data_IF_271992229306
#
_entry.id   IF_271992229306
#
_cell.length_a   1.000
_cell.length_b   1.000
_cell.length_c   1.000
_cell.angle_alpha   90.00
_cell.angle_beta   90.00
_cell.angle_gamma   90.00
#
_symmetry.space_group_name_H-M   'P 1'
#
loop_
_entity.id
_entity.type
_entity.pdbx_description
1 polymer ?
#
# COMPACT_ATOMS: atom_id res chain seq x y z
N UNK A 1 27.67 -11.78 -15.88
CA UNK A 1 26.22 -12.65 -15.77
C UNK A 1 25.47 -10.95 -15.72
N UNK A 2 24.28 -10.58 -16.20
CA UNK A 2 23.94 -9.80 -16.55
C UNK A 2 22.69 -9.63 -14.88
N UNK A 3 22.84 -8.58 -14.17
CA UNK A 3 21.88 -8.37 -12.89
C UNK A 3 20.35 -9.42 -13.55
N UNK A 4 19.96 -10.00 -12.81
CA UNK A 4 18.80 -10.68 -12.79
C UNK A 4 17.45 -9.42 -12.76
N UNK A 5 16.62 -9.11 -13.36
CA UNK A 5 15.43 -8.04 -13.14
C UNK A 5 15.04 -8.26 -11.78
N UNK A 6 14.47 -7.55 -11.26
CA UNK A 6 13.92 -7.60 -9.88
C UNK A 6 12.31 -7.82 -10.37
N UNK A 7 11.90 -9.05 -9.83
CA UNK A 7 10.38 -9.29 -10.50
C UNK A 7 9.53 -8.85 -9.10
N UNK A 8 8.59 -8.09 -9.76
CA UNK A 8 7.49 -7.26 -8.83
C UNK A 8 5.92 -7.57 -9.36
N UNK A 9 5.88 -8.29 -8.15
CA UNK A 9 4.23 -9.54 -7.87
C UNK A 9 3.54 -8.09 -7.36
N UNK A 10 2.39 -8.01 -8.23
CA UNK A 10 1.33 -6.81 -8.08
C UNK A 10 -0.31 -6.98 -8.44
N UNK A 11 -1.21 -6.39 -8.12
CA UNK A 11 -2.12 -5.98 -8.63
C UNK A 11 -2.43 -4.08 -8.39
N UNK A 12 -3.73 -4.00 -8.66
CA UNK A 12 -4.44 -2.17 -8.23
C UNK A 12 -4.64 -2.13 -7.03
N UNK A 13 -4.12 -2.68 -6.17
CA UNK A 13 -4.38 -2.34 -4.87
C UNK A 13 -3.33 -1.12 -4.30
N UNK A 14 -3.79 -0.87 -3.39
CA UNK A 14 -3.02 0.67 -2.28
C UNK A 14 -1.20 -0.03 -2.10
N UNK A 15 -1.21 -1.10 -1.74
CA UNK A 15 0.16 -1.47 -0.94
C UNK A 15 0.96 -1.47 -2.25
N UNK A 16 0.66 -2.32 -3.44
CA UNK A 16 1.71 -2.81 -4.94
C UNK A 16 1.90 -0.87 -5.13
N UNK A 17 0.98 -0.06 -5.03
CA UNK A 17 1.12 0.91 -5.79
C UNK A 17 2.42 2.27 -4.70
N UNK A 18 2.28 1.98 -3.57
CA UNK A 18 3.67 1.92 -3.08
C UNK A 18 4.87 1.66 -3.88
N UNK A 19 4.72 0.37 -3.87
CA UNK A 19 6.35 -0.67 -4.29
C UNK A 19 6.14 0.36 -6.00
N UNK A 20 5.29 0.29 -6.32
CA UNK A 20 5.45 0.63 -7.83
C UNK A 20 5.88 1.84 -8.59
N UNK A 21 5.44 3.21 -7.68
CA UNK A 21 6.02 4.49 -7.44
C UNK A 21 7.16 4.71 -7.15
N UNK A 22 7.97 3.54 -5.99
CA UNK A 22 9.36 4.03 -6.03
C UNK A 22 10.34 3.17 -7.52
N UNK A 23 9.75 2.07 -7.88
CA UNK A 23 10.24 1.52 -8.83
C UNK A 23 10.10 2.48 -10.50
N UNK A 24 9.27 3.18 -10.48
CA UNK A 24 8.99 4.29 -11.20
C UNK A 24 9.93 5.31 -11.07
N UNK A 25 9.86 5.63 -10.07
CA UNK A 25 11.13 6.95 -9.22
C UNK A 25 12.43 6.60 -9.17
N UNK A 26 12.62 5.25 -9.21
CA UNK A 26 14.11 5.38 -9.05
C UNK A 26 14.83 4.82 -10.38
N UNK A 27 14.31 4.07 -11.07
CA UNK A 27 14.56 3.93 -12.78
C UNK A 27 15.44 2.06 -12.41
N UNK A 28 15.07 1.74 -11.05
CA UNK A 28 15.32 0.34 -11.30
C UNK A 28 14.50 -0.27 -12.05
N UNK A 29 15.40 -1.39 -12.85
CA UNK A 29 15.07 -2.22 -13.97
C UNK A 29 14.55 -3.23 -13.51
N UNK A 30 12.86 -3.72 -13.91
CA UNK A 30 11.89 -5.05 -12.84
C UNK A 30 11.03 -5.32 -13.68
N UNK A 31 10.78 -7.01 -13.25
CA UNK A 31 9.70 -6.97 -14.51
C UNK A 31 8.47 -7.72 -13.90
N UNK A 32 7.07 -6.59 -14.06
CA UNK A 32 6.19 -6.90 -13.37
C UNK A 32 5.30 -8.03 -13.77
N UNK A 33 5.06 -8.84 -12.40
CA UNK A 33 4.17 -10.10 -12.52
C UNK A 33 2.63 -9.39 -11.76
N UNK A 34 2.00 -9.59 -12.70
CA UNK A 34 0.40 -10.00 -12.48
C UNK A 34 0.20 -10.59 -11.12
N UNK A 35 -0.59 -10.68 -10.45
CA UNK A 35 -1.58 -11.56 -9.13
C UNK A 35 -2.95 -11.02 -8.60
N UNK A 36 -3.62 -11.33 -9.38
CA UNK A 36 -5.13 -11.50 -9.36
C UNK A 36 -5.38 -12.14 -8.66
N UNK A 37 -5.95 -11.22 -6.94
CA UNK A 37 -6.27 -12.43 -5.95
C UNK A 37 -8.11 -12.01 -5.97
N UNK A 38 -8.59 -11.46 -6.95
CA UNK A 38 -9.97 -12.26 -7.29
C UNK A 38 -10.31 -13.58 -7.47
N UNK A 39 -9.47 -13.73 -8.66
CA UNK A 39 -9.21 -15.21 -9.18
C UNK A 39 -8.35 -16.30 -8.68
N UNK A 40 -7.80 -15.80 -7.05
CA UNK A 40 -7.10 -16.49 -6.30
C UNK A 40 -5.42 -16.94 -6.84
N UNK A 41 -4.94 -16.07 -7.66
CA UNK A 41 -3.18 -16.66 -7.91
C UNK A 41 -2.69 -16.62 -6.32
N UNK A 42 -3.17 -15.92 -5.83
CA UNK A 42 -2.69 -15.63 -4.23
C UNK A 42 -2.19 -16.84 -3.43
N UNK A 43 -3.63 -17.84 -4.19
CA UNK A 43 -3.30 -19.14 -3.44
C UNK A 43 -2.50 -20.78 -3.99
N UNK A 44 -1.96 -19.84 -5.22
CA UNK A 44 -1.13 -21.20 -5.81
C UNK A 44 -0.05 -21.37 -4.81
N UNK A 45 0.54 -22.90 -5.11
CA UNK A 45 1.90 -22.97 -4.48
C UNK A 45 2.95 -22.20 -4.80
N UNK A 46 3.48 -21.98 -5.91
CA UNK A 46 4.03 -20.76 -6.34
C UNK A 46 4.17 -20.11 -6.17
N UNK A 47 2.90 -18.94 -5.47
CA UNK A 47 3.09 -17.59 -5.21
C UNK A 47 3.04 -17.74 -3.58
N UNK A 48 2.51 -18.99 -2.48
CA UNK A 48 3.08 -19.16 -1.39
C UNK A 48 4.32 -19.31 -1.09
N UNK A 49 5.17 -19.76 -2.09
CA UNK A 49 6.55 -19.87 -1.97
C UNK A 49 7.69 -18.30 -1.72
N UNK A 50 6.78 -17.31 -2.33
CA UNK A 50 7.23 -16.28 -2.58
C UNK A 50 6.54 -14.87 -1.09
N UNK A 51 5.59 -15.34 -1.37
CA UNK A 51 4.34 -14.91 0.37
C UNK A 51 3.95 -15.58 1.30
N UNK A 52 4.28 -16.79 1.98
CA UNK A 52 3.17 -16.97 3.07
C UNK A 52 1.77 -16.56 3.48
N UNK A 53 1.95 -15.37 3.61
CA UNK A 53 0.45 -14.35 3.98
C UNK A 53 -0.13 -14.03 2.70
N UNK A 54 0.27 -14.86 1.62
CA UNK A 54 -0.59 -14.96 0.31
C UNK A 54 -1.36 -13.29 -0.36
N UNK A 55 -0.67 -12.50 -0.04
CA UNK A 55 -0.62 -11.07 -0.24
C UNK A 55 0.03 -10.48 -1.17
N UNK A 56 -0.44 -9.51 -1.71
CA UNK A 56 0.41 -8.56 -2.88
C UNK A 56 0.66 -7.08 -2.07
N UNK A 57 1.80 -6.78 -2.26
CA UNK A 57 3.21 -6.77 -3.23
C UNK A 57 3.82 -7.33 -2.39
N UNK A 58 4.86 -8.14 -3.49
CA UNK A 58 6.07 -9.22 -2.91
C UNK A 58 6.78 -8.68 -3.89
N UNK A 59 8.61 -8.72 -3.98
CA UNK A 59 9.07 -8.44 -5.09
C UNK A 59 9.89 -10.39 -4.77
N UNK A 60 10.79 -10.40 -5.93
CA UNK A 60 12.24 -11.45 -5.71
C UNK A 60 13.23 -10.62 -6.77
N UNK A 61 14.25 -10.54 -6.03
CA UNK A 61 15.80 -9.80 -6.37
C UNK A 61 16.85 -11.12 -6.25
N UNK A 62 16.80 -11.49 -7.18
CA UNK A 62 17.51 -12.91 -7.42
C UNK A 62 17.29 -14.11 -6.47
N UNK A 63 17.94 -14.38 -5.63
CA UNK A 63 17.47 -15.08 -4.38
C UNK A 63 16.88 -14.57 -3.09
N UNK A 64 16.64 -13.42 -3.24
CA UNK A 64 16.40 -12.75 -2.33
C UNK A 64 14.81 -12.37 -2.50
N UNK A 65 13.71 -13.10 -1.08
CA UNK A 65 12.27 -12.36 -1.14
C UNK A 65 12.35 -11.64 -0.60
N UNK A 66 11.51 -10.68 -0.75
CA UNK A 66 11.20 -9.57 -0.09
C UNK A 66 9.41 -9.25 0.07
N UNK A 67 8.51 -9.44 1.21
CA UNK A 67 7.01 -9.03 1.25
C UNK A 67 6.94 -8.09 2.24
N UNK A 68 5.63 -7.82 2.37
CA UNK A 68 5.25 -6.31 3.10
C UNK A 68 5.77 -5.09 2.03
N UNK A 69 4.70 -4.25 1.78
CA UNK A 69 4.98 -3.21 1.22
C UNK A 69 6.03 -2.60 1.58
N UNK A 70 6.05 -1.61 2.97
CA UNK A 70 6.48 -1.12 3.73
C UNK A 70 8.03 -1.91 3.42
N UNK A 71 8.46 -3.13 4.25
CA UNK A 71 9.34 -3.59 4.03
C UNK A 71 10.17 -3.50 2.77
N UNK A 72 9.52 -3.79 1.79
CA UNK A 72 9.93 -3.62 0.08
C UNK A 72 10.82 -2.24 -0.48
N UNK A 73 10.01 -1.65 -0.04
CA UNK A 73 10.41 0.45 0.22
C UNK A 73 11.52 0.53 0.84
N UNK A 74 11.65 -0.27 1.75
CA UNK A 74 12.67 0.17 2.44
C UNK A 74 14.30 -1.05 2.01
N UNK A 75 14.17 -2.36 1.86
CA UNK A 75 14.69 -2.67 1.18
C UNK A 75 15.32 -2.27 -0.17
N UNK A 76 14.48 -1.51 -0.93
CA UNK A 76 14.84 -1.11 -2.01
C UNK A 76 15.27 0.45 -2.04
N UNK A 77 15.07 1.07 -1.05
CA UNK A 77 15.59 2.69 -0.69
C UNK A 77 17.06 2.19 -0.30
N UNK A 78 17.22 1.06 0.43
CA UNK A 78 19.03 0.74 0.98
C UNK A 78 19.71 -0.05 -0.04
N UNK A 79 18.97 -0.68 -1.10
CA UNK A 79 19.60 -1.23 -1.96
C UNK A 79 20.25 -0.37 -2.77
N UNK A 80 19.51 0.83 -2.99
CA UNK A 80 19.73 2.06 -3.84
C UNK A 80 20.38 2.99 -3.38
N UNK A 81 20.19 3.64 -2.27
CA UNK A 81 20.93 4.66 -1.56
C UNK A 81 19.88 5.36 -1.88
N UNK A 82 18.70 5.49 -2.39
CA UNK A 82 17.56 6.62 -2.78
C UNK A 82 16.50 6.65 -1.98
N UNK A 83 15.55 7.96 -1.85
CA UNK A 83 14.64 8.12 -1.33
C UNK A 83 14.70 7.69 0.60
N UNK A 84 15.90 7.95 0.90
CA UNK A 84 16.41 7.85 2.29
C UNK A 84 16.50 9.25 2.90
N UNK A 85 16.42 9.40 4.20
CA UNK A 85 17.28 11.08 4.76
C UNK A 85 18.91 10.94 4.42
N UNK A 86 18.82 12.23 4.82
CA UNK A 86 20.51 12.04 4.76
C UNK A 86 20.91 10.94 6.45
N UNK A 87 22.15 10.66 6.18
CA UNK A 87 22.69 10.10 7.27
C UNK A 87 22.99 10.92 8.60
N UNK A 88 21.65 10.65 9.71
CA UNK A 88 21.98 10.73 10.52
C UNK A 88 20.84 9.56 11.65
N UNK A 89 21.64 9.49 12.57
CA UNK A 89 20.92 8.24 13.43
C UNK A 89 19.24 8.75 14.01
N UNK A 90 19.31 10.10 13.86
CA UNK A 90 18.07 10.48 14.06
C UNK A 90 17.03 10.46 13.17
N UNK A 91 17.89 10.92 12.32
CA UNK A 91 17.05 10.82 11.09
C UNK A 91 16.23 9.28 10.58
N UNK A 92 17.38 8.42 10.59
CA UNK A 92 16.95 6.83 10.63
C UNK A 92 15.76 6.65 11.64
N UNK A 93 16.00 7.04 12.75
CA UNK A 93 14.89 6.87 13.48
C UNK A 93 13.07 7.30 13.31
N UNK A 94 13.49 8.65 13.03
CA UNK A 94 12.23 9.40 12.97
C UNK A 94 11.29 8.54 11.45
N UNK A 95 12.07 8.05 10.27
CA UNK A 95 12.17 6.84 9.09
C UNK A 95 11.45 6.09 9.83
N UNK A 96 12.10 5.22 10.36
CA UNK A 96 11.40 4.04 10.93
C UNK A 96 9.89 3.87 11.67
N UNK A 97 10.01 5.17 12.89
CA UNK A 97 8.91 5.23 13.07
C UNK A 97 7.59 5.77 12.44
N UNK A 98 7.87 6.40 11.62
CA UNK A 98 6.43 6.73 10.58
C UNK A 98 6.41 6.03 9.87
N UNK A 99 7.39 4.93 8.92
CA UNK A 99 7.10 3.86 7.92
C UNK A 99 6.37 2.72 9.13
N UNK A 100 6.75 2.39 10.25
CA UNK A 100 5.79 1.38 11.33
C UNK A 100 4.49 1.95 11.20
N UNK A 101 4.20 2.91 11.30
CA UNK A 101 2.95 3.76 12.09
C UNK A 101 2.60 3.56 10.53
N UNK A 102 2.59 3.57 9.67
CA UNK A 102 1.75 3.82 8.24
C UNK A 102 1.28 1.90 7.80
N UNK A 103 2.73 1.32 8.85
CA UNK A 103 2.65 -0.59 8.45
C UNK A 103 1.38 -0.77 8.95
N UNK A 104 1.44 -0.39 10.70
CA UNK A 104 0.52 -0.90 11.35
C UNK A 104 -0.25 -0.07 11.90
N UNK A 105 -0.71 0.91 11.18
CA UNK A 105 -2.23 1.75 11.67
C UNK A 105 -2.61 2.01 10.56
N UNK A 106 -2.13 3.02 9.77
CA UNK A 106 -2.56 3.64 8.38
C UNK A 106 -3.19 2.42 7.65
N UNK A 107 -2.85 1.44 6.73
CA UNK A 107 -3.09 0.26 6.31
C UNK A 107 -4.27 -0.22 7.04
N UNK A 108 -3.63 -1.05 7.85
CA UNK A 108 -4.66 -2.32 8.37
C UNK A 108 -6.28 -1.35 9.30
N UNK A 109 -5.84 -0.24 9.48
CA UNK A 109 -6.87 0.08 10.12
C UNK A 109 -7.68 0.83 8.71
N UNK A 110 -7.94 1.66 7.67
CA UNK A 110 -7.82 1.59 6.55
C UNK A 110 -8.59 0.73 5.75
N UNK A 111 -8.16 -0.44 6.08
CA UNK A 111 -8.51 -1.91 5.06
C UNK A 111 -9.61 -2.55 6.16
N UNK A 112 -9.13 -1.90 7.32
CA UNK A 112 -10.74 -3.03 7.98
C UNK A 112 -11.97 -1.95 8.17
N UNK A 113 -11.78 -0.78 8.23
CA UNK A 113 -13.05 0.44 8.29
C UNK A 113 -13.41 -0.17 6.83
N UNK A 114 -12.96 -0.36 5.89
CA UNK A 114 -13.17 -0.51 4.15
C UNK A 114 -14.19 -1.83 4.38
N UNK A 115 -13.53 -2.78 5.16
CA UNK A 115 -13.64 -4.44 4.88
C UNK A 115 -15.35 -4.32 5.83
N UNK A 116 -15.46 -3.60 7.01
CA UNK A 116 -16.74 -4.11 7.97
C UNK A 116 -17.87 -3.23 7.66
N UNK A 117 -17.71 -1.90 6.51
CA UNK A 117 -18.71 -2.15 6.09
C UNK A 117 -19.30 -2.29 4.90
N UNK A 118 -18.33 -2.34 3.60
CA UNK A 118 -18.27 -3.04 2.62
C UNK A 118 -18.85 -4.62 2.04
N UNK A 119 -17.79 -5.24 2.62
CA UNK A 119 -17.27 -6.81 2.60
C UNK A 119 -18.01 -7.81 3.48
N UNK A 120 -18.36 -7.11 5.25
CA UNK A 120 -18.67 -7.75 6.06
C UNK A 120 -19.99 -8.99 5.74
N UNK A 121 -20.56 -9.98 6.04
CA UNK A 121 -21.62 -10.61 5.55
C UNK A 121 -22.54 -10.34 6.67
N UNK A 122 -22.24 -9.00 8.15
CA UNK A 122 -23.32 -8.68 8.61
C UNK A 122 -23.03 -7.54 8.74
N UNK A 123 -24.28 -6.57 9.09
CA UNK A 123 -24.16 -5.05 9.91
C UNK A 123 -23.51 -5.13 11.59
N UNK A 124 -22.27 -5.15 11.58
CA UNK A 124 -21.56 -4.50 12.73
C UNK A 124 -21.44 -4.08 13.09
N UNK A 125 -22.50 -2.97 13.69
CA UNK A 125 -22.09 -1.31 14.40
C UNK A 125 -21.14 -0.94 15.30
N UNK A 126 -20.66 -1.91 15.70
CA UNK A 126 -19.27 -1.53 16.98
C UNK A 126 -18.05 -1.57 15.79
N UNK A 127 -17.89 -2.45 15.34
CA UNK A 127 -16.80 -3.07 14.59
C UNK A 127 -16.35 -1.52 13.40
N UNK A 128 -18.08 -1.05 12.74
CA UNK A 128 -17.98 -0.29 11.98
C UNK A 128 -17.39 0.86 12.54
N UNK A 129 -18.02 1.60 13.75
CA UNK A 129 -17.57 2.77 14.36
C UNK A 129 -16.46 2.47 14.84
N UNK A 130 -15.79 1.72 15.11
CA UNK A 130 -14.42 1.71 15.80
C UNK A 130 -13.03 1.43 15.06
N UNK A 131 -13.23 1.02 13.71
CA UNK A 131 -12.35 1.60 12.52
C UNK A 131 -12.74 2.46 11.93
N UNK A 132 -13.82 2.82 11.36
CA UNK A 132 -14.10 4.39 10.97
C UNK A 132 -13.09 5.45 12.24
N UNK A 133 -13.22 4.89 13.53
CA UNK A 133 -12.82 5.88 14.09
C UNK A 133 -11.13 6.21 14.04
N UNK A 134 -10.67 4.66 14.37
CA UNK A 134 -9.10 4.66 14.21
C UNK A 134 -8.42 5.10 12.80
N UNK A 135 -9.22 4.35 11.59
CA UNK A 135 -8.75 5.25 10.17
C UNK A 135 -8.55 6.56 10.27
N UNK A 136 -9.73 7.22 10.67
CA UNK A 136 -10.15 8.61 10.40
C UNK A 136 -8.69 9.00 11.59
N UNK A 137 -8.40 8.78 12.82
CA UNK A 137 -7.47 9.35 13.46
C UNK A 137 -6.07 9.49 13.38
N UNK A 138 -5.74 8.28 12.25
CA UNK A 138 -4.71 7.69 11.70
C UNK A 138 -4.07 8.80 10.37
N UNK A 139 -5.29 9.08 9.24
CA UNK A 139 -5.32 10.02 8.20
C UNK A 139 -5.17 11.41 9.19
N UNK A 140 -5.54 11.17 10.26
CA UNK A 140 -5.47 13.14 10.52
C UNK A 140 -4.24 13.35 11.23
N UNK A 141 -3.64 12.33 11.76
CA UNK A 141 -1.85 12.74 12.78
C UNK A 141 -1.24 12.62 11.08
N UNK A 142 -1.65 11.94 9.59
CA UNK A 142 -0.71 11.84 9.07
C UNK A 142 -0.73 13.50 8.10
N UNK A 143 -1.86 13.82 8.36
CA UNK A 143 -2.54 15.20 7.63
C UNK A 143 -1.81 16.53 9.05
N UNK A 144 -2.00 16.38 9.99
CA UNK A 144 -0.78 16.98 11.12
C UNK A 144 0.54 17.08 11.16
N UNK A 145 0.90 15.98 10.59
CA UNK A 145 2.50 15.66 10.48
C UNK A 145 3.12 16.91 8.97
N UNK A 146 2.23 16.69 8.25
CA UNK A 146 2.88 17.02 7.15
C UNK A 146 2.19 19.13 6.98
N UNK A 147 1.40 19.38 7.71
CA UNK A 147 1.43 20.49 8.10
C UNK A 147 2.61 21.46 8.50
N UNK A 148 3.29 22.60 7.17
CA UNK A 148 4.22 23.36 6.85
C UNK A 148 5.45 22.57 6.80
N UNK A 149 5.01 21.21 6.53
CA UNK A 149 6.30 20.56 5.83
C UNK A 149 5.82 19.89 4.20
N UNK A 150 7.27 20.03 3.50
CA UNK A 150 6.69 19.63 1.79
C UNK A 150 6.70 18.40 1.98
N UNK A 151 6.70 17.36 2.43
CA UNK A 151 7.46 15.77 2.72
C UNK A 151 7.16 15.25 3.99
N UNK A 152 6.72 14.34 4.41
CA UNK A 152 6.74 13.66 5.28
C UNK A 152 8.46 13.65 6.36
N UNK A 153 9.00 13.75 5.70
CA UNK A 153 10.76 14.53 6.42
C UNK A 153 11.20 15.65 6.07
N UNK A 154 10.30 16.38 6.34
CA UNK A 154 10.65 17.64 6.13
C UNK A 154 10.22 18.70 4.31
N UNK A 155 11.42 18.88 4.17
CA UNK A 155 12.03 19.11 2.90
C UNK A 155 12.37 17.60 1.73
N UNK A 156 12.48 16.58 2.57
CA UNK A 156 13.31 15.24 1.56
C UNK A 156 12.24 14.36 1.26
N UNK A 157 11.89 13.72 0.24
CA UNK A 157 11.44 13.38 -0.40
C UNK A 157 12.14 11.85 -0.28
N UNK A 158 10.96 10.55 0.40
CA UNK A 158 11.25 9.48 1.42
C UNK A 158 10.50 8.81 0.98
N UNK A 159 10.67 7.34 1.14
CA UNK A 159 9.69 6.54 0.87
C UNK A 159 8.40 6.30 1.79
N UNK A 160 8.50 7.41 2.76
CA UNK A 160 6.99 7.60 3.68
C UNK A 160 6.24 8.51 3.06
N UNK A 161 6.67 9.32 1.83
CA UNK A 161 5.74 10.03 0.78
C UNK A 161 5.02 8.94 -0.05
N UNK A 162 6.10 7.45 -0.79
CA UNK A 162 5.17 6.98 -1.66
C UNK A 162 4.30 5.99 -0.56
N UNK A 163 4.55 5.43 0.90
CA UNK A 163 4.08 4.93 1.48
C UNK A 163 2.13 5.58 1.94
N UNK A 164 2.41 6.82 1.90
CA UNK A 164 1.34 7.74 2.25
C UNK A 164 0.62 7.58 0.62
N UNK A 165 1.32 8.11 -0.41
CA UNK A 165 0.47 7.85 -1.54
C UNK A 165 -0.34 6.88 -2.26
N UNK A 166 0.57 5.76 -1.75
CA UNK A 166 -0.38 4.21 -1.96
C UNK A 166 -1.81 4.56 -1.55
N UNK A 167 -2.03 4.78 -0.42
CA UNK A 167 -3.27 4.80 0.54
C UNK A 167 -4.19 5.63 0.41
N UNK A 168 -3.29 7.19 -0.05
CA UNK A 168 -4.31 8.34 0.24
C UNK A 168 -5.70 8.55 -0.98
N UNK A 169 -5.35 8.00 -2.09
CA UNK A 169 -7.05 8.01 -3.16
C UNK A 169 -7.74 6.96 -2.42
N UNK A 170 -7.31 6.36 -1.58
CA UNK A 170 -8.96 5.80 -0.62
C UNK A 170 -9.58 6.52 0.18
N UNK A 171 -8.95 7.37 0.55
CA UNK A 171 -9.21 7.53 1.79
C UNK A 171 -10.76 8.31 1.85
N UNK A 172 -11.35 8.91 0.63
CA UNK A 172 -13.16 8.97 0.17
C UNK A 172 -13.95 7.86 0.61
N UNK A 173 -13.33 6.54 0.59
CA UNK A 173 -14.09 5.29 0.47
C UNK A 173 -13.41 4.58 1.46
N UNK A 174 -12.60 4.89 2.56
CA UNK A 174 -12.55 4.26 3.84
C UNK A 174 -13.36 5.23 4.58
N UNK A 175 -13.51 5.98 4.91
CA UNK A 175 -14.35 7.28 5.03
C UNK A 175 -15.33 7.01 5.35
N UNK A 176 -15.95 6.73 3.82
CA UNK A 176 -17.28 7.41 3.17
C UNK A 176 -17.96 8.30 3.01
N UNK A 177 -16.67 9.31 2.94
CA UNK A 177 -16.68 10.88 2.65
C UNK A 177 -16.38 11.32 1.05
N UNK A 178 -16.99 11.34 0.27
CA UNK A 178 -16.70 12.06 -0.89
C UNK A 178 -15.96 13.93 -0.84
N UNK A 179 -16.05 14.18 -0.10
CA UNK A 179 -15.00 15.75 -0.10
C UNK A 179 -14.32 15.48 1.34
N UNK A 180 -13.61 13.71 1.81
CA UNK A 180 -12.59 14.14 2.71
C UNK A 180 -11.73 15.03 2.83
N UNK A 181 -11.38 14.98 1.47
CA UNK A 181 -10.09 15.76 0.96
C UNK A 181 -10.13 16.91 1.57
N UNK A 182 -11.14 17.63 1.66
CA UNK A 182 -11.02 19.00 2.15
C UNK A 182 -11.14 19.54 3.42
N UNK A 183 -10.99 18.21 4.45
CA UNK A 183 -9.99 18.64 5.71
C UNK A 183 -8.74 18.05 5.95
N UNK A 184 -8.25 17.46 4.78
CA UNK A 184 -6.74 16.21 4.74
C UNK A 184 -6.38 17.51 3.54
N UNK A 185 -6.11 18.53 3.63
CA UNK A 185 -5.46 19.55 2.84
C UNK A 185 -4.09 19.31 2.90
N UNK A 186 -3.50 19.16 4.10
CA UNK A 186 -1.60 18.84 3.45
C UNK A 186 -1.97 17.34 2.60
N UNK A 187 -2.31 16.48 3.40
CA UNK A 187 -2.43 15.48 2.31
C UNK A 187 -2.97 15.62 1.30
N UNK A 188 -3.83 16.13 0.43
CA UNK A 188 -4.23 16.50 -0.64
C UNK A 188 -2.74 17.24 -1.63
N UNK A 189 -2.44 18.11 -0.91
CA UNK A 189 -1.30 19.12 -1.63
C UNK A 189 -0.17 18.28 -1.51
N UNK A 190 0.23 17.15 -0.57
CA UNK A 190 1.14 16.06 -0.99
C UNK A 190 0.41 14.98 -2.43
N UNK A 191 -0.44 14.71 -2.52
CA UNK A 191 -1.07 14.11 -3.73
C UNK A 191 -0.62 14.33 -4.40
N UNK A 192 -1.34 15.75 -4.96
CA UNK A 192 -1.43 16.59 -5.82
C UNK A 192 0.13 17.38 -6.66
N UNK A 193 0.99 17.20 -5.60
CA UNK A 193 2.59 17.18 -5.75
C UNK A 193 3.23 15.96 -6.06
N UNK A 194 2.80 14.45 -5.76
CA UNK A 194 3.42 13.58 -5.92
C UNK A 194 2.57 13.22 -7.58
N UNK A 195 1.22 13.43 -7.73
CA UNK A 195 0.53 12.96 -9.32
C UNK A 195 1.22 13.80 -10.06
N UNK A 196 1.81 15.19 -10.11
CA UNK A 196 2.35 15.62 -10.89
C UNK A 196 3.67 15.07 -11.63
N UNK A 197 4.28 14.05 -10.74
CA UNK A 197 5.46 13.46 -11.37
C UNK A 197 5.63 12.66 -12.22
N UNK A 198 6.09 12.17 -13.23
CA UNK A 198 5.77 11.32 -14.25
C UNK A 198 6.28 9.81 -13.96
N UNK A 199 7.19 9.42 -13.10
CA UNK A 199 6.50 8.22 -12.30
C UNK A 199 5.69 7.68 -11.28
N UNK A 200 4.75 9.04 -11.58
CA UNK A 200 3.32 8.91 -10.40
C UNK A 200 2.75 8.32 -11.90
N UNK A 201 2.66 8.90 -12.92
CA UNK A 201 1.79 8.10 -14.35
C UNK A 201 2.17 7.43 -14.48
N UNK A 202 3.19 6.91 -14.55
CA UNK A 202 3.81 5.20 -15.07
C UNK A 202 3.51 4.33 -13.81
N UNK A 203 3.22 4.48 -12.68
CA UNK A 203 2.93 3.74 -11.64
C UNK A 203 1.42 3.24 -12.06
N UNK A 204 0.16 4.65 -12.30
CA UNK A 204 -0.60 4.34 -12.91
C UNK A 204 -0.81 3.51 -13.80
N UNK A 205 -0.41 4.01 -15.10
CA UNK A 205 -0.29 3.02 -16.24
C UNK A 205 -0.52 1.17 -16.07
N UNK A 206 1.11 1.65 -14.93
CA UNK A 206 1.34 -0.25 -14.88
C UNK A 206 -0.04 -0.69 -13.93
N UNK A 207 -0.35 -0.22 -12.99
CA UNK A 207 -1.81 -0.41 -12.50
C UNK A 207 -3.13 -1.20 -13.13
N UNK A 208 -2.94 0.30 -14.17
CA UNK A 208 -4.35 -0.63 -15.38
C UNK A 208 -4.07 -0.89 -16.45
N UNK A 209 -2.72 -2.03 -16.45
CA UNK A 209 -1.89 -2.51 -17.46
C UNK A 209 -2.06 -3.91 -17.83
N UNK A 210 -2.82 -4.33 -16.59
CA UNK A 210 -3.57 -5.98 -16.97
C UNK A 210 -4.64 -5.94 -16.30
N UNK A 211 -5.74 -6.55 -17.46
CA UNK A 211 -7.36 -6.99 -16.81
C UNK A 211 -7.59 -7.68 -15.36
N UNK A 212 -7.14 -7.28 -14.41
CA UNK A 212 -7.71 -7.76 -12.86
C UNK A 212 -9.48 -8.07 -12.95
N UNK A 213 -9.50 -8.82 -12.52
CA UNK A 213 -11.10 -8.91 -11.92
C UNK A 213 -11.73 -7.66 -11.57
N UNK A 214 -12.67 -7.41 -12.17
CA UNK A 214 -12.66 -5.94 -11.35
C UNK A 214 -14.32 -6.54 -10.25
N UNK A 215 -15.37 -7.27 -10.65
CA UNK A 215 -16.52 -7.59 -9.84
C UNK A 215 -15.77 -8.30 -8.54
N UNK A 216 -16.72 -8.07 -7.28
CA UNK A 216 -16.57 -9.15 -6.64
C UNK A 216 -17.92 -9.78 -6.46
N UNK A 217 -17.64 -10.55 -7.10
CA UNK A 217 -18.65 -11.61 -7.06
C UNK A 217 -18.36 -13.33 -5.64
N UNK A 218 -19.19 -14.40 -5.85
CA UNK A 218 -19.06 -15.65 -5.04
C UNK A 218 -17.75 -16.17 -5.15
N UNK A 219 -17.06 -16.05 -6.08
CA UNK A 219 -15.85 -16.35 -6.54
C UNK A 219 -14.85 -15.50 -5.49
N UNK A 220 -14.51 -14.38 -6.29
CA UNK A 220 -13.96 -13.20 -5.51
C UNK A 220 -14.07 -13.12 -4.15
N UNK A 221 -14.99 -13.26 -4.05
CA UNK A 221 -15.45 -13.57 -2.35
C UNK A 221 -14.67 -14.19 -1.69
N UNK A 222 -14.66 -15.65 -1.65
CA UNK A 222 -14.27 -16.83 -1.52
C UNK A 222 -12.76 -16.68 -1.46
N UNK A 223 -11.99 -16.38 -2.52
CA UNK A 223 -10.91 -16.11 -2.97
C UNK A 223 -10.23 -15.04 -1.94
N UNK A 224 -10.65 -14.02 -1.58
CA UNK A 224 -10.08 -12.90 -0.86
C UNK A 224 -10.39 -12.91 0.92
N UNK A 225 -11.73 -13.49 0.93
CA UNK A 225 -12.07 -13.61 2.22
C UNK A 225 -12.85 -14.94 2.58
N UNK A 226 -11.89 -15.99 2.54
CA UNK A 226 -12.32 -17.50 2.72
C UNK A 226 -12.56 -17.66 3.75
N UNK A 227 -12.59 -16.95 5.11
CA UNK A 227 -13.24 -17.02 6.50
C UNK A 227 -14.56 -16.90 6.58
N UNK A 228 -14.56 -16.41 5.40
CA UNK A 228 -16.68 -15.70 5.21
C UNK A 228 -17.25 -17.26 5.46
N UNK A 229 -16.46 -17.85 4.06
CA UNK A 229 -17.27 -19.01 4.17
C UNK A 229 -16.60 -20.65 4.65
N UNK A 230 -15.93 -20.21 5.70
CA UNK A 230 -15.65 -21.43 6.44
C UNK A 230 -16.62 -21.91 7.47
N UNK A 231 -16.97 -23.44 7.53
CA UNK A 231 -17.82 -23.95 8.98
C UNK A 231 -17.18 -22.69 10.21
N UNK A 232 -18.20 -22.69 11.22
CA UNK A 232 -18.30 -22.17 12.36
C UNK A 232 -16.86 -23.51 13.22
N UNK A 233 -15.73 -23.09 13.79
CA UNK A 233 -15.22 -23.87 14.46
C UNK A 233 -15.63 -23.85 15.39
N UNK A 234 -16.24 -24.68 16.08
CA UNK A 234 -16.18 -24.63 17.99
C UNK A 234 -14.95 -24.44 18.88
#
# INVERSE_FOLDING_TARGET
MGASKIEFFFNSAPNPLKVCLFLEESGVEYRAVPIDTKRGDQHTDGYHQINPNAKVPAIRDGETVVFDSNAILLYLAEKTGQFLPKDAPTARGELLSWLMFIATGVGPYSGQAFHFRNMAPENLPYAIKRYHYEANRHWQIIDNRLKGRRYMMGNTYTILDMAVWGWAPRIPYVLAEDNAFDRFLNIRRLMDKLNARPAAQRAHDLSQSHAFQTEMDDTAMRNMYPQIFAPDTD
#
